data_IF_240173917778
#
_entry.id   IF_240173917778
#
_cell.length_a   1.000
_cell.length_b   1.000
_cell.length_c   1.000
_cell.angle_alpha   90.00
_cell.angle_beta   90.00
_cell.angle_gamma   90.00
#
_symmetry.space_group_name_H-M   'P 1'
#
loop_
_entity.id
_entity.type
_entity.pdbx_description
1 polymer ?
#
# COMPACT_ATOMS: atom_id res chain seq x y z
N UNK A 1 16.78 6.17 -3.87
CA UNK A 1 15.31 6.04 -3.82
C UNK A 1 13.99 5.64 -4.81
N UNK A 2 13.76 4.61 -4.46
CA UNK A 2 12.78 3.81 -5.27
C UNK A 2 11.72 4.78 -5.59
N UNK A 3 11.47 4.63 -7.01
CA UNK A 3 10.38 5.37 -7.59
C UNK A 3 9.07 5.00 -6.78
N UNK A 4 8.61 3.70 -6.48
CA UNK A 4 7.60 3.56 -5.39
C UNK A 4 7.42 4.36 -4.16
N UNK A 5 8.67 4.18 -3.38
CA UNK A 5 8.78 5.45 -1.87
C UNK A 5 8.56 6.63 -2.43
N UNK A 6 9.00 7.08 -3.70
CA UNK A 6 8.79 8.48 -3.96
C UNK A 6 7.46 8.62 -3.92
N UNK A 7 6.62 8.35 -4.92
CA UNK A 7 4.93 7.96 -5.23
C UNK A 7 4.52 8.15 -4.19
N UNK A 8 4.78 7.00 -3.20
CA UNK A 8 4.76 6.81 -1.90
C UNK A 8 4.31 7.73 -0.43
N UNK A 9 5.90 9.02 -0.46
CA UNK A 9 6.17 10.03 0.21
C UNK A 9 5.09 11.26 -0.21
N UNK A 10 4.95 11.17 -1.67
CA UNK A 10 3.91 12.25 -2.19
C UNK A 10 2.39 12.08 -2.31
N UNK A 11 2.11 10.51 -1.81
CA UNK A 11 1.00 10.07 -1.42
C UNK A 11 0.68 11.03 0.17
N UNK A 12 1.83 10.32 1.03
CA UNK A 12 1.36 10.51 2.15
C UNK A 12 1.61 12.38 2.64
N UNK A 13 2.11 12.78 2.13
CA UNK A 13 2.17 14.33 2.08
C UNK A 13 0.95 14.85 1.70
N UNK A 14 0.33 14.27 0.78
CA UNK A 14 -1.03 15.03 0.08
C UNK A 14 -2.50 14.89 1.63
N UNK A 15 -1.85 13.34 2.07
CA UNK A 15 -2.87 13.11 3.09
C UNK A 15 -2.57 13.82 4.09
N UNK A 16 -1.62 13.71 4.29
CA UNK A 16 -1.05 15.23 5.75
C UNK A 16 -1.24 16.78 5.51
N UNK A 17 -1.54 17.04 4.07
CA UNK A 17 -2.05 18.26 3.75
C UNK A 17 -3.50 18.52 4.07
N UNK A 18 -4.35 17.35 3.97
CA UNK A 18 -5.95 17.53 4.35
C UNK A 18 -6.33 17.11 5.72
N UNK A 19 -4.81 16.88 6.56
CA UNK A 19 -5.19 17.19 8.42
C UNK A 19 -4.90 18.61 8.40
N UNK A 20 -4.02 19.19 7.74
CA UNK A 20 -3.25 20.66 8.33
C UNK A 20 -4.71 21.66 7.78
N UNK A 21 -5.61 21.32 6.20
CA UNK A 21 -6.71 22.27 5.82
C UNK A 21 -7.92 21.93 7.05
N UNK A 22 -7.73 20.69 7.69
CA UNK A 22 -8.98 20.32 8.44
C UNK A 22 -8.16 21.04 10.00
N UNK A 23 -7.19 21.39 10.04
CA UNK A 23 -7.37 22.02 11.51
C UNK A 23 -7.27 23.38 11.18
N UNK A 24 -6.58 24.22 10.32
CA UNK A 24 -7.11 25.57 9.82
C UNK A 24 -8.62 25.76 9.56
N UNK A 25 -9.66 25.02 8.92
CA UNK A 25 -10.57 25.27 8.45
C UNK A 25 -11.60 25.22 10.20
N UNK A 26 -11.14 24.28 10.55
CA UNK A 26 -11.92 23.72 12.21
C UNK A 26 -11.92 25.02 13.16
N UNK A 27 -10.81 25.48 13.42
CA UNK A 27 -10.94 26.77 14.38
C UNK A 27 -11.23 27.90 13.83
N UNK A 28 -11.30 28.08 12.17
CA UNK A 28 -11.84 29.07 12.22
C UNK A 28 -13.24 29.60 11.88
N UNK A 29 -13.71 30.97 12.51
CA UNK A 29 -15.23 31.33 12.44
C UNK A 29 -16.33 31.37 11.04
N UNK A 30 -14.72 31.33 10.10
CA UNK A 30 -15.68 31.83 9.19
C UNK A 30 -16.44 30.32 8.51
N UNK A 31 -15.86 29.28 8.92
CA UNK A 31 -16.33 28.23 8.84
C UNK A 31 -17.38 27.15 9.40
N UNK A 32 -17.91 28.21 10.41
CA UNK A 32 -18.66 27.38 11.33
C UNK A 32 -20.06 26.76 10.78
N UNK A 33 -20.35 25.45 10.88
CA UNK A 33 -20.89 24.96 10.40
C UNK A 33 -20.94 23.71 9.34
N UNK A 34 -19.50 23.98 8.68
CA UNK A 34 -19.29 22.90 7.76
C UNK A 34 -18.42 21.47 8.79
N UNK A 35 -19.12 20.72 8.27
CA UNK A 35 -18.52 19.30 8.93
C UNK A 35 -17.50 18.45 8.24
N UNK A 36 -16.32 19.47 8.39
CA UNK A 36 -15.18 19.12 7.82
C UNK A 36 -14.37 18.12 8.16
N UNK A 37 -15.04 16.78 8.65
CA UNK A 37 -14.23 15.74 9.03
C UNK A 37 -14.21 14.47 7.91
N UNK A 38 -14.77 14.98 6.93
CA UNK A 38 -14.73 14.67 5.91
C UNK A 38 -13.03 14.42 4.95
N UNK A 39 -12.27 15.68 5.52
CA UNK A 39 -11.21 15.83 5.38
C UNK A 39 -10.17 14.60 5.65
N UNK A 40 -10.47 14.30 6.93
CA UNK A 40 -9.51 13.13 8.24
C UNK A 40 -10.33 12.38 7.38
N UNK A 41 -11.19 11.86 6.84
CA UNK A 41 -11.76 10.25 6.09
C UNK A 41 -11.22 10.15 4.85
N UNK A 42 -10.95 11.34 4.07
CA UNK A 42 -10.20 11.41 2.79
C UNK A 42 -8.76 11.24 2.88
N UNK A 43 -8.16 11.67 4.25
CA UNK A 43 -6.70 11.37 4.31
C UNK A 43 -6.54 10.38 5.06
N UNK A 44 -7.18 9.52 5.47
CA UNK A 44 -7.21 8.10 5.86
C UNK A 44 -7.23 7.40 4.74
N UNK A 45 -7.78 7.32 4.14
CA UNK A 45 -8.26 6.85 2.75
C UNK A 45 -6.95 6.71 1.67
N UNK A 46 -6.33 8.13 2.05
CA UNK A 46 -5.41 8.25 0.49
C UNK A 46 -3.95 7.88 1.03
N UNK A 47 -4.03 7.82 2.82
CA UNK A 47 -2.85 7.40 3.49
C UNK A 47 -2.68 5.67 2.93
N UNK A 48 -4.08 5.27 3.27
CA UNK A 48 -4.00 3.68 2.83
C UNK A 48 -3.77 3.10 1.51
N UNK A 49 -4.76 3.79 0.92
CA UNK A 49 -4.49 3.70 -0.91
C UNK A 49 -2.65 3.87 -0.97
N UNK A 50 -1.97 4.89 -0.58
CA UNK A 50 -0.68 5.23 -0.88
C UNK A 50 0.23 3.85 -0.32
N UNK A 51 -0.08 3.24 1.00
CA UNK A 51 0.66 1.77 1.31
C UNK A 51 0.01 1.33 0.47
N UNK A 52 -1.26 0.81 -0.17
CA UNK A 52 -1.16 -0.59 -0.93
C UNK A 52 -0.46 -0.44 -2.63
N UNK A 53 -0.47 0.17 -2.95
CA UNK A 53 0.20 1.55 -4.20
C UNK A 53 1.55 1.25 -3.78
N UNK A 54 2.18 1.01 -2.80
CA UNK A 54 4.07 1.41 -2.66
C UNK A 54 4.17 -0.02 -2.93
N UNK A 55 3.27 -1.10 -2.16
CA UNK A 55 3.81 -2.17 -2.29
C UNK A 55 4.01 -3.33 -3.33
N UNK A 56 2.62 -3.02 -4.15
CA UNK A 56 2.69 -3.67 -5.71
C UNK A 56 3.70 -2.80 -6.80
N UNK A 57 3.71 -1.80 -6.53
CA UNK A 57 4.60 -0.71 -7.35
C UNK A 57 6.15 -1.14 -7.00
N UNK A 58 6.62 -1.22 -5.68
CA UNK A 58 7.84 -1.99 -5.17
C UNK A 58 8.04 -3.41 -5.34
N UNK A 59 6.93 -3.82 -5.89
CA UNK A 59 7.02 -5.48 -5.93
C UNK A 59 7.65 -5.47 -7.86
N UNK A 60 6.99 -4.68 -8.56
CA UNK A 60 7.00 -4.91 -9.84
C UNK A 60 8.07 -4.04 -10.49
N UNK A 61 8.68 -3.20 -10.05
CA UNK A 61 9.93 -2.28 -10.18
C UNK A 61 11.17 -3.39 -10.01
N UNK A 62 11.02 -4.49 -9.11
CA UNK A 62 12.41 -5.93 -9.04
C UNK A 62 11.66 -6.61 -9.35
N UNK A 63 10.31 -7.10 -10.41
CA UNK A 63 9.99 -8.46 -10.48
C UNK A 63 11.39 -8.94 -12.17
N UNK A 64 11.53 -7.83 -13.03
CA UNK A 64 12.27 -7.83 -14.19
C UNK A 64 13.43 -8.40 -13.69
N UNK A 65 14.31 -7.33 -12.70
CA UNK A 65 15.55 -7.84 -12.18
C UNK A 65 15.96 -9.16 -11.78
N UNK A 66 15.04 -9.41 -10.69
CA UNK A 66 14.78 -10.57 -10.15
C UNK A 66 15.14 -11.59 -11.02
N UNK A 67 13.59 -11.60 -11.93
CA UNK A 67 13.87 -12.92 -13.29
C UNK A 67 15.18 -13.13 -13.83
N UNK A 68 15.59 -12.16 -14.14
CA UNK A 68 17.20 -12.24 -14.82
C UNK A 68 17.98 -12.62 -14.33
N UNK A 69 17.82 -12.11 -12.74
CA UNK A 69 19.25 -12.76 -11.65
C UNK A 69 19.04 -13.86 -11.39
N UNK A 70 17.81 -14.44 -10.96
CA UNK A 70 17.40 -15.26 -9.62
C UNK A 70 16.94 -16.63 -10.45
N UNK A 71 16.38 -15.88 -11.62
CA UNK A 71 15.31 -17.35 -12.47
C UNK A 71 13.95 -17.02 -12.28
N UNK A 72 12.85 -17.98 -12.04
CA UNK A 72 12.06 -18.14 -11.85
C UNK A 72 11.34 -18.64 -10.82
N UNK A 73 10.44 -18.70 -9.72
CA UNK A 73 10.34 -19.34 -8.41
C UNK A 73 9.25 -20.33 -8.90
N UNK A 74 8.43 -21.43 -8.29
CA UNK A 74 7.29 -22.09 -8.42
C UNK A 74 5.96 -20.44 -7.77
N UNK A 75 6.56 -20.18 -7.02
CA UNK A 75 5.45 -18.99 -6.37
C UNK A 75 5.16 -17.51 -7.21
N UNK A 76 6.56 -17.53 -8.01
CA UNK A 76 6.71 -16.46 -8.84
C UNK A 76 5.80 -16.88 -10.38
N UNK A 77 5.80 -18.19 -10.76
CA UNK A 77 4.85 -19.02 -12.10
C UNK A 77 3.71 -19.27 -11.66
N UNK A 78 3.48 -19.34 -10.02
CA UNK A 78 2.06 -19.60 -9.98
C UNK A 78 1.57 -17.79 -9.95
N UNK A 79 2.39 -16.77 -9.78
CA UNK A 79 1.37 -15.56 -10.14
C UNK A 79 1.40 -15.08 -11.48
N UNK A 80 2.31 -15.25 -12.14
CA UNK A 80 2.15 -15.25 -13.21
C UNK A 80 1.09 -15.92 -14.13
N UNK A 81 0.79 -17.06 -14.13
CA UNK A 81 -0.12 -17.97 -14.01
C UNK A 81 -1.74 -17.42 -13.74
N UNK A 82 -1.78 -16.56 -12.71
CA UNK A 82 -2.65 -15.71 -12.64
C UNK A 82 -2.86 -14.38 -13.19
N UNK A 83 -1.97 -13.93 -13.18
CA UNK A 83 -1.64 -12.96 -13.98
C UNK A 83 -2.22 -12.94 -15.14
N UNK A 84 -2.28 -14.22 -15.95
CA UNK A 84 -3.03 -14.36 -17.11
C UNK A 84 -1.91 -15.35 -18.29
N UNK A 85 -0.23 -15.07 -17.67
CA UNK A 85 0.35 -15.81 -18.24
C UNK A 85 0.11 -17.46 -18.56
N UNK A 86 -0.39 -17.66 -19.44
CA UNK A 86 -0.56 -19.52 -20.07
C UNK A 86 0.49 -19.30 -21.18
N UNK A 87 0.68 -21.50 -21.03
CA UNK A 87 1.51 -21.31 -21.87
C UNK A 87 2.04 -21.20 -23.67
N UNK A 88 0.62 -20.48 -24.08
CA UNK A 88 0.55 -19.75 -25.18
C UNK A 88 1.40 -18.25 -25.60
N UNK A 89 0.74 -17.53 -24.11
CA UNK A 89 1.30 -16.63 -24.22
C UNK A 89 2.92 -16.12 -24.29
N UNK A 90 3.28 -17.77 -23.34
CA UNK A 90 4.64 -17.91 -22.95
C UNK A 90 5.46 -18.25 -24.07
N UNK A 91 4.75 -18.71 -25.28
CA UNK A 91 5.58 -19.02 -26.63
C UNK A 91 5.38 -18.02 -27.78
N UNK A 92 4.24 -17.21 -27.49
CA UNK A 92 4.29 -15.87 -28.05
C UNK A 92 5.05 -15.11 -27.72
N UNK A 93 5.87 -15.33 -26.43
CA UNK A 93 6.61 -14.32 -26.08
C UNK A 93 8.32 -14.58 -26.60
N UNK A 94 8.18 -15.52 -26.83
CA UNK A 94 10.20 -16.19 -27.18
C UNK A 94 10.47 -15.30 -28.52
N UNK A 95 8.79 -14.57 -29.43
CA UNK A 95 9.65 -14.23 -30.78
C UNK A 95 9.49 -12.69 -30.55
N UNK A 96 8.71 -12.19 -29.52
CA UNK A 96 9.01 -10.98 -29.24
C UNK A 96 10.17 -9.85 -28.44
N UNK A 97 10.08 -8.88 -29.35
CA UNK A 97 11.10 -8.01 -29.39
C UNK A 97 11.21 -7.23 -27.13
N UNK A 98 10.34 -7.59 -27.03
CA UNK A 98 10.12 -6.46 -25.24
C UNK A 98 9.11 -7.59 -24.43
N UNK A 99 9.84 -9.09 -24.18
CA UNK A 99 8.87 -10.19 -23.44
C UNK A 99 8.73 -9.21 -22.31
N UNK A 100 9.86 -9.41 -21.40
CA UNK A 100 9.76 -8.68 -20.11
C UNK A 100 9.21 -7.28 -19.81
N UNK A 101 8.79 -6.39 -20.79
CA UNK A 101 7.62 -5.70 -20.61
C UNK A 101 6.64 -6.12 -20.45
N UNK A 102 6.23 -7.17 -21.35
CA UNK A 102 4.92 -7.96 -21.28
C UNK A 102 4.66 -8.19 -19.83
N UNK A 103 5.27 -9.04 -19.36
CA UNK A 103 5.70 -10.06 -18.31
C UNK A 103 5.20 -8.91 -16.80
N UNK A 104 5.95 -7.66 -17.00
CA UNK A 104 5.64 -6.72 -16.11
C UNK A 104 4.38 -6.14 -16.38
N UNK A 105 3.64 -5.46 -17.58
CA UNK A 105 2.47 -5.08 -17.49
C UNK A 105 1.38 -6.20 -17.28
N UNK A 106 1.48 -7.63 -17.49
CA UNK A 106 0.20 -8.60 -16.93
C UNK A 106 0.50 -8.26 -15.32
N UNK A 107 1.58 -8.61 -14.40
CA UNK A 107 1.80 -8.63 -13.37
C UNK A 107 1.20 -7.50 -12.28
N UNK A 108 1.61 -5.88 -13.19
CA UNK A 108 0.95 -4.78 -12.44
C UNK A 108 0.02 -4.89 -12.98
N UNK A 109 -0.98 -5.01 -14.20
CA UNK A 109 -2.48 -5.41 -14.14
C UNK A 109 -3.13 -6.18 -12.84
N UNK A 110 -2.26 -7.51 -13.01
CA UNK A 110 -3.06 -8.40 -11.77
C UNK A 110 -2.87 -7.60 -10.43
N UNK A 111 -1.53 -7.03 -9.75
CA UNK A 111 -2.11 -6.43 -8.69
C UNK A 111 -2.40 -5.31 -8.85
N UNK A 112 -2.84 -4.47 -9.68
CA UNK A 112 -3.59 -3.28 -9.34
C UNK A 112 -5.23 -3.48 -8.85
N UNK A 113 -5.79 -4.81 -9.18
CA UNK A 113 -6.79 -5.13 -8.47
C UNK A 113 -6.95 -6.09 -7.29
N UNK A 114 -5.39 -6.15 -6.67
CA UNK A 114 -5.25 -6.78 -5.41
C UNK A 114 -4.97 -6.23 -4.60
N UNK A 115 -5.46 -6.26 -3.34
CA UNK A 115 -5.78 -5.38 -2.17
C UNK A 115 -4.52 -5.96 -1.16
N UNK A 116 -3.43 -4.83 -1.40
CA UNK A 116 -2.82 -5.30 -0.23
C UNK A 116 -2.55 -4.84 1.27
N UNK A 117 -4.14 -4.48 1.75
CA UNK A 117 -4.30 -3.86 2.78
C UNK A 117 -4.35 -5.49 4.14
N UNK A 118 -3.85 -6.32 3.47
CA UNK A 118 -3.57 -7.64 4.46
C UNK A 118 -2.30 -7.91 4.66
N UNK A 119 -1.88 -8.18 5.83
CA UNK A 119 0.08 -7.94 6.40
C UNK A 119 0.08 -9.69 5.78
N UNK A 120 -0.88 -10.75 5.62
CA UNK A 120 -0.43 -11.58 5.13
C UNK A 120 -0.64 -11.47 3.69
N UNK A 121 -0.48 -11.02 3.07
CA UNK A 121 -0.51 -10.83 1.89
C UNK A 121 0.37 -10.01 1.24
N UNK A 122 0.90 -9.01 2.13
CA UNK A 122 2.52 -8.43 1.44
C UNK A 122 3.58 -9.75 1.71
N UNK A 123 2.92 -10.35 3.13
CA UNK A 123 4.42 -11.24 3.60
C UNK A 123 4.79 -12.29 2.22
N UNK A 124 3.37 -13.17 1.35
CA UNK A 124 3.18 -13.75 0.66
C UNK A 124 3.74 -13.44 -0.77
N UNK A 125 3.55 -12.02 -0.72
CA UNK A 125 3.98 -11.46 -1.91
C UNK A 125 5.47 -11.42 -2.21
N UNK A 126 5.94 -10.78 -0.59
CA UNK A 126 7.47 -10.59 -0.38
C UNK A 126 8.54 -11.65 -0.59
N UNK A 127 7.65 -12.78 -0.19
CA UNK A 127 8.40 -14.38 -0.11
C UNK A 127 8.95 -15.19 -1.42
N UNK A 128 8.74 -14.49 -2.59
CA UNK A 128 8.72 -14.72 -3.71
C UNK A 128 9.98 -14.00 -4.01
N UNK A 129 10.22 -13.30 -3.36
CA UNK A 129 11.99 -12.61 -3.59
C UNK A 129 12.81 -13.14 -2.54
N UNK A 130 12.58 -13.78 -1.67
CA UNK A 130 13.08 -14.43 0.03
C UNK A 130 12.69 -13.79 0.89
N UNK A 131 11.81 -13.11 0.90
CA UNK A 131 12.19 -11.98 2.00
C UNK A 131 10.69 -12.54 3.13
N UNK A 132 10.93 -13.41 4.10
CA UNK A 132 10.31 -14.03 4.79
C UNK A 132 9.87 -13.01 6.03
N UNK A 133 8.41 -12.93 6.26
CA UNK A 133 7.86 -12.04 7.42
C UNK A 133 8.41 -10.93 7.40
N UNK A 134 8.50 -10.26 6.34
CA UNK A 134 9.15 -8.71 5.73
C UNK A 134 7.91 -7.96 6.75
N UNK A 135 6.59 -8.07 7.33
CA UNK A 135 5.81 -6.66 7.81
C UNK A 135 6.06 -6.91 9.79
N UNK A 136 6.15 -8.23 9.95
CA UNK A 136 6.78 -8.45 11.25
C UNK A 136 7.92 -8.06 12.18
N UNK A 137 9.03 -8.35 10.69
CA UNK A 137 10.31 -7.51 10.60
C UNK A 137 10.68 -6.19 10.60
N UNK A 138 10.00 -5.73 9.91
CA UNK A 138 9.44 -3.97 9.98
C UNK A 138 8.64 -3.55 11.42
N UNK A 139 7.89 -3.99 11.41
CA UNK A 139 7.79 -3.53 12.97
C UNK A 139 8.64 -3.96 14.23
N UNK A 140 9.67 -4.88 14.15
CA UNK A 140 10.67 -5.08 14.83
C UNK A 140 11.37 -4.08 14.73
N UNK A 141 12.20 -4.08 13.38
CA UNK A 141 12.71 -2.53 13.23
C UNK A 141 12.23 -1.15 13.64
N UNK A 142 10.98 -1.15 13.90
CA UNK A 142 10.71 0.23 14.68
C UNK A 142 10.63 0.38 16.55
N UNK A 143 10.74 -0.90 16.76
CA UNK A 143 10.54 -1.00 18.05
C UNK A 143 9.33 -0.73 18.76
N UNK A 144 8.17 -0.25 17.87
CA UNK A 144 6.99 -0.43 18.54
C UNK A 144 6.09 -1.49 18.00
N UNK A 145 5.64 -2.14 19.04
CA UNK A 145 4.89 -3.72 19.39
C UNK A 145 3.47 -3.21 18.93
N UNK A 146 2.79 -2.44 18.95
CA UNK A 146 1.62 -2.48 18.72
C UNK A 146 1.87 -1.31 17.05
N UNK A 147 2.33 -1.09 16.27
CA UNK A 147 2.82 -0.86 15.05
C UNK A 147 1.22 -1.44 14.00
N UNK A 148 1.45 -2.74 13.73
CA UNK A 148 0.75 -3.18 12.94
C UNK A 148 -0.63 -3.44 13.17
N UNK A 149 -0.75 -3.24 14.83
CA UNK A 149 -2.11 -3.34 15.14
C UNK A 149 -2.61 -1.58 15.10
N UNK A 150 -2.10 -0.81 15.21
CA UNK A 150 -2.65 0.41 15.05
C UNK A 150 -2.73 0.79 13.29
N UNK A 151 -2.30 0.12 12.29
CA UNK A 151 -2.73 -0.03 10.99
C UNK A 151 -3.66 -0.46 10.58
N UNK A 152 -3.61 -1.93 10.94
CA UNK A 152 -4.69 -2.72 10.84
C UNK A 152 -6.09 -1.93 11.09
N UNK A 153 -6.08 -1.13 12.15
CA UNK A 153 -7.57 -0.38 12.71
C UNK A 153 -7.69 0.97 11.98
N UNK A 154 -6.48 1.61 11.38
CA UNK A 154 -7.04 2.08 10.02
C UNK A 154 -7.20 1.62 9.23
N UNK A 155 -6.64 0.51 8.65
CA UNK A 155 -7.43 -0.31 7.65
C UNK A 155 -8.78 -0.49 7.61
N UNK A 156 -9.04 -1.06 8.58
CA UNK A 156 -10.59 -1.51 8.88
C UNK A 156 -11.42 0.18 8.51
N UNK A 157 -11.04 1.15 9.26
CA UNK A 157 -11.47 2.51 9.33
C UNK A 157 -11.69 2.84 7.15
N UNK A 158 -10.64 2.44 7.14
CA UNK A 158 -10.92 3.08 5.50
C UNK A 158 -11.53 2.10 4.64
N UNK A 159 -11.65 0.88 5.03
CA UNK A 159 -12.66 -0.07 4.52
C UNK A 159 -14.34 -0.14 4.60
N UNK A 160 -14.34 0.99 6.14
CA UNK A 160 -16.03 1.37 6.26
C UNK A 160 -16.08 2.72 6.02
N UNK A 161 -15.00 3.62 5.87
CA UNK A 161 -15.83 4.83 5.06
C UNK A 161 -15.86 4.50 3.36
N UNK A 162 -15.06 3.72 2.67
CA UNK A 162 -15.22 3.74 1.49
C UNK A 162 -16.45 2.87 1.07
N UNK A 163 -17.05 1.75 1.28
CA UNK A 163 -18.09 0.52 1.90
C UNK A 163 -19.52 1.54 2.36
N UNK A 164 -19.31 1.88 3.57
CA UNK A 164 -20.48 2.13 4.17
C UNK A 164 -20.44 3.50 4.12
N UNK A 165 -20.11 4.90 3.87
CA UNK A 165 -20.00 5.42 3.87
C UNK A 165 -19.36 6.15 5.45
N UNK A 166 -18.59 5.69 6.54
CA UNK A 166 -18.83 5.77 7.49
C UNK A 166 -19.55 5.88 8.76
N UNK A 167 -20.65 5.30 8.33
CA UNK A 167 -22.01 5.51 8.99
C UNK A 167 -21.80 4.10 10.29
N UNK A 168 -22.48 4.63 10.97
CA UNK A 168 -22.95 3.65 12.47
C UNK A 168 -24.35 2.75 11.82
N UNK A 169 -24.70 2.12 12.88
CA UNK A 169 -26.09 1.16 12.56
C UNK A 169 -27.45 1.64 13.22
N UNK A 170 -27.36 3.07 13.31
CA UNK A 170 -28.15 4.02 13.30
C UNK A 170 -28.31 4.89 12.53
N UNK A 171 -27.31 5.11 11.71
CA UNK A 171 -27.47 6.25 10.51
C UNK A 171 -26.48 6.82 10.88
N UNK A 172 -25.78 7.28 12.06
CA UNK A 172 -25.18 8.70 11.76
C UNK A 172 -23.98 8.31 11.54
N UNK A 173 -22.80 9.49 10.94
CA UNK A 173 -21.37 9.21 10.83
C UNK A 173 -21.19 9.38 12.16
N UNK A 174 -19.93 8.32 12.11
CA UNK A 174 -18.95 7.90 13.34
C UNK A 174 -18.27 9.08 13.18
N UNK A 175 -17.99 9.87 14.65
CA UNK A 175 -16.86 10.29 14.72
C UNK A 175 -15.70 9.98 14.04
N UNK A 176 -14.87 11.07 13.62
CA UNK A 176 -13.13 10.66 13.64
C UNK A 176 -12.42 11.91 14.36
N UNK A 177 -11.52 11.16 15.00
CA UNK A 177 -10.69 11.91 15.98
C UNK A 177 -9.65 12.44 15.01
N UNK A 178 -8.76 13.53 15.38
CA UNK A 178 -7.56 14.38 14.61
C UNK A 178 -6.53 13.52 14.66
N UNK A 179 -6.67 13.94 16.14
CA UNK A 179 -4.94 13.39 16.79
C UNK A 179 -4.80 12.24 16.50
N UNK A 180 -5.33 10.99 17.02
CA UNK A 180 -5.95 9.89 16.52
C UNK A 180 -5.23 9.18 14.95
N UNK A 181 -5.93 10.01 13.90
CA UNK A 181 -5.97 10.04 12.76
C UNK A 181 -4.39 10.38 11.97
N UNK A 182 -4.11 11.28 12.35
CA UNK A 182 -2.73 12.44 12.52
C UNK A 182 -1.53 11.02 13.02
N UNK A 183 -1.62 10.51 13.49
CA UNK A 183 -0.61 9.41 14.57
C UNK A 183 -1.05 8.14 13.68
N UNK A 184 -2.00 7.82 13.37
CA UNK A 184 -2.17 6.19 12.50
C UNK A 184 -1.42 6.69 10.96
N UNK A 185 -2.09 7.97 10.21
CA UNK A 185 -0.92 7.90 9.35
C UNK A 185 0.09 8.23 9.20
N UNK A 186 0.90 8.79 10.62
CA UNK A 186 2.33 8.47 10.38
C UNK A 186 2.58 7.77 10.80
N UNK A 187 2.25 6.14 11.54
CA UNK A 187 2.09 4.80 11.65
C UNK A 187 2.43 4.06 10.03
N UNK A 188 1.64 4.36 9.44
CA UNK A 188 1.42 3.56 7.98
C UNK A 188 2.77 4.26 7.09
N UNK A 189 3.22 5.30 7.17
CA UNK A 189 4.31 6.08 6.89
C UNK A 189 5.80 5.25 7.63
N UNK A 190 6.11 5.19 8.72
CA UNK A 190 6.88 4.78 9.32
C UNK A 190 6.84 3.22 9.24
N UNK A 191 5.83 2.55 8.89
CA UNK A 191 5.70 1.17 8.30
C UNK A 191 6.33 0.79 7.37
N UNK A 192 5.71 1.74 5.91
CA UNK A 192 6.09 1.22 4.49
C UNK A 192 7.57 1.70 4.52
N UNK A 193 8.23 2.95 5.26
CA UNK A 193 9.73 3.32 5.43
C UNK A 193 10.60 2.21 5.48
N UNK A 194 10.15 1.67 6.84
CA UNK A 194 10.72 0.21 7.48
C UNK A 194 10.41 -1.22 6.42
N UNK A 195 9.42 -1.35 5.90
CA UNK A 195 9.51 -2.36 4.72
C UNK A 195 10.23 -2.04 4.16
N UNK A 196 10.76 -0.86 3.25
CA UNK A 196 11.73 -0.44 2.22
C UNK A 196 13.34 -0.34 2.20
N UNK A 197 13.05 -0.14 3.42
CA UNK A 197 14.60 -0.80 3.99
C UNK A 197 14.79 -2.10 4.25
N UNK A 198 14.21 -2.65 4.83
CA UNK A 198 14.61 -4.27 5.06
C UNK A 198 14.67 -4.87 2.72
N UNK A 199 13.53 -4.20 2.12
CA UNK A 199 13.50 -4.87 1.00
C UNK A 199 14.33 -4.17 0.12
N UNK A 200 15.78 -3.24 -0.10
CA UNK A 200 16.61 -2.43 -0.38
C UNK A 200 17.65 -3.14 0.12
N UNK A 201 17.91 -3.69 1.26
CA UNK A 201 18.87 -4.65 1.38
C UNK A 201 18.94 -6.07 0.59
N UNK A 202 17.80 -6.79 -0.11
CA UNK A 202 17.82 -7.58 -0.50
C UNK A 202 17.73 -7.62 -2.17
N UNK A 203 16.94 -6.20 -2.09
CA UNK A 203 16.54 -5.79 -3.62
C UNK A 203 16.90 -4.22 -3.75
N UNK A 204 18.50 -4.42 -4.51
CA UNK A 204 18.69 -2.75 -4.55
C UNK A 204 17.78 -1.92 -5.55
#
# INVERSE_FOLDING_TARGET
MTKALDTFHKTINRSNGLLIIYQKTHNNPTFVGLNNADLIRSAIVLAVSGMDAYFTSRFTENLISFIKNKGTTRQLVDVLQKAGLNTEQALQMITMDRPYRRIRTLVDQYLSEYTTQRFDVIDRLFEIYGINNLTTNAQGLTKRKALIKSIGRTIKRRHEIVHKGDYNSHDKLKEVDHTRSKKQIADIKLFVESCDRLITKILP
#
